data_IF_664813170617
#
_entry.id   IF_664813170617
#
_cell.length_a   1.000
_cell.length_b   1.000
_cell.length_c   1.000
_cell.angle_alpha   90.00
_cell.angle_beta   90.00
_cell.angle_gamma   90.00
#
_symmetry.space_group_name_H-M   'P 1'
#
loop_
_entity.id
_entity.type
_entity.pdbx_description
1 polymer ?
#
# COMPACT_ATOMS: atom_id res chain seq x y z
N UNK A 1 -8.87 -3.65 10.19
CA UNK A 1 -7.61 -4.72 10.45
C UNK A 1 -6.82 -3.31 10.58
N UNK A 2 -5.87 -3.59 10.94
CA UNK A 2 -4.10 -2.24 10.89
C UNK A 2 -3.90 -2.04 9.71
N UNK A 3 -3.47 -3.24 8.66
CA UNK A 3 -3.08 -3.12 7.35
C UNK A 3 -3.95 -2.17 6.42
N UNK A 4 -5.06 -2.41 6.52
CA UNK A 4 -5.68 -1.57 5.85
C UNK A 4 -6.11 -0.27 6.38
N UNK A 5 -6.14 0.08 7.38
CA UNK A 5 -6.26 1.13 8.13
C UNK A 5 -5.30 2.35 7.56
N UNK A 6 -4.08 1.85 7.53
CA UNK A 6 -2.79 2.22 7.11
C UNK A 6 -2.29 2.39 5.33
N UNK A 7 -2.72 1.40 4.95
CA UNK A 7 -3.15 1.75 3.29
C UNK A 7 -4.28 2.88 2.69
N UNK A 8 -5.04 2.90 3.60
CA UNK A 8 -5.92 3.94 2.99
C UNK A 8 -5.34 5.55 2.92
N UNK A 9 -4.36 6.19 3.49
CA UNK A 9 -3.72 7.14 3.70
C UNK A 9 -2.98 7.33 1.70
N UNK A 10 -2.31 5.77 1.53
CA UNK A 10 -1.84 5.79 -0.02
C UNK A 10 -3.00 5.84 -0.83
N UNK A 11 -4.47 4.93 -0.73
CA UNK A 11 -5.58 5.20 -1.80
C UNK A 11 -5.82 6.79 -1.71
N UNK A 12 -5.85 7.07 -0.69
CA UNK A 12 -6.33 9.03 -1.10
C UNK A 12 -4.96 9.47 -1.68
N UNK A 13 -4.20 9.40 -1.71
CA UNK A 13 -2.88 9.82 -2.44
C UNK A 13 -3.44 9.61 -3.87
N UNK A 14 -3.62 8.10 -4.06
CA UNK A 14 -3.81 7.61 -5.51
C UNK A 14 -5.02 8.65 -6.16
N UNK A 15 -6.04 8.93 -5.25
CA UNK A 15 -7.46 9.52 -5.76
C UNK A 15 -6.64 10.81 -6.38
N UNK A 16 -6.25 11.31 -4.96
CA UNK A 16 -5.49 12.82 -5.63
C UNK A 16 -4.63 12.94 -6.84
N UNK A 17 -3.80 12.20 -7.11
CA UNK A 17 -2.81 12.11 -7.99
C UNK A 17 -3.55 11.72 -9.43
N UNK A 18 -4.58 11.05 -9.39
CA UNK A 18 -5.71 10.82 -10.45
C UNK A 18 -6.25 11.57 -10.83
N UNK A 19 -6.59 12.50 -9.99
CA UNK A 19 -7.32 13.93 -10.19
C UNK A 19 -6.61 15.26 -10.27
N UNK A 20 -5.34 14.68 -10.75
CA UNK A 20 -4.50 16.01 -10.82
C UNK A 20 -4.09 16.64 -9.52
N UNK A 21 -4.05 16.17 -8.77
CA UNK A 21 -3.66 16.94 -7.65
C UNK A 21 -2.44 16.34 -6.82
N UNK A 22 -1.43 17.11 -7.04
CA UNK A 22 -0.02 16.98 -6.34
C UNK A 22 -0.05 17.64 -5.07
N UNK A 23 -0.38 17.08 -3.98
CA UNK A 23 -0.42 17.07 -2.58
C UNK A 23 1.00 15.80 -1.54
N UNK A 24 1.14 15.85 -0.47
CA UNK A 24 1.54 15.45 0.20
C UNK A 24 1.04 14.30 1.04
N UNK A 25 1.47 13.08 0.85
CA UNK A 25 0.53 11.82 1.63
C UNK A 25 0.13 11.85 2.48
N UNK A 26 -1.45 11.65 2.45
CA UNK A 26 -2.39 12.06 3.60
C UNK A 26 -2.55 11.09 4.76
N UNK A 27 -2.84 11.04 6.18
CA UNK A 27 -2.58 10.34 7.18
C UNK A 27 -4.18 9.23 6.59
N UNK A 28 -4.08 8.33 7.69
CA UNK A 28 -5.37 7.33 7.37
C UNK A 28 -6.89 8.37 7.90
N UNK A 29 -6.39 8.96 8.74
CA UNK A 29 -7.51 9.79 9.67
C UNK A 29 -8.41 10.89 8.09
N UNK A 30 -7.34 11.43 7.51
CA UNK A 30 -7.71 12.12 6.43
C UNK A 30 -8.55 11.40 5.44
N UNK A 31 -8.08 10.34 5.73
CA UNK A 31 -8.47 8.93 3.91
C UNK A 31 -10.31 8.80 5.03
N UNK A 32 -9.96 8.43 6.23
CA UNK A 32 -11.06 8.02 6.67
C UNK A 32 -12.42 9.28 6.83
N UNK A 33 -12.05 10.78 6.89
CA UNK A 33 -12.80 12.00 6.52
C UNK A 33 -13.04 12.19 5.07
N UNK A 34 -12.65 11.63 3.97
CA UNK A 34 -12.93 11.92 2.80
C UNK A 34 -14.17 11.27 2.35
N UNK A 35 -14.85 12.00 1.94
CA UNK A 35 -16.11 11.33 1.13
C UNK A 35 -15.66 11.02 -0.45
N UNK A 36 -15.60 9.57 -0.46
CA UNK A 36 -15.46 9.25 -1.90
C UNK A 36 -16.40 9.15 -2.91
N UNK A 37 -16.70 9.58 -3.92
CA UNK A 37 -17.74 9.28 -5.10
C UNK A 37 -17.13 7.97 -5.77
N UNK A 38 -18.36 7.32 -6.45
CA UNK A 38 -18.32 6.21 -7.03
C UNK A 38 -16.82 6.27 -8.09
N UNK A 39 -16.86 7.10 -8.77
CA UNK A 39 -15.66 7.37 -9.86
C UNK A 39 -14.39 7.15 -8.56
N UNK A 40 -14.29 7.73 -7.69
CA UNK A 40 -12.83 7.39 -7.21
C UNK A 40 -12.65 6.15 -6.44
N UNK A 41 -13.76 5.44 -5.97
CA UNK A 41 -14.08 4.28 -5.17
C UNK A 41 -13.51 3.15 -6.38
N UNK A 42 -14.09 3.05 -7.78
CA UNK A 42 -13.03 2.51 -8.70
C UNK A 42 -12.00 2.74 -9.10
N UNK A 43 -11.16 4.28 -9.00
CA UNK A 43 -10.00 4.02 -8.46
C UNK A 43 -9.06 3.35 -7.26
N UNK A 44 -9.70 4.02 -6.54
CA UNK A 44 -9.03 2.50 -5.36
C UNK A 44 -9.01 1.22 -5.54
N UNK A 45 -10.24 0.48 -6.20
CA UNK A 45 -10.40 -0.43 -6.28
C UNK A 45 -9.22 -1.21 -7.45
N UNK A 46 -8.80 -0.41 -8.34
CA UNK A 46 -8.00 -0.63 -9.34
C UNK A 46 -6.32 -0.51 -8.81
N UNK A 47 -6.11 0.33 -7.88
CA UNK A 47 -4.82 0.51 -7.47
C UNK A 47 -4.78 -0.46 -6.33
N UNK A 48 -5.59 -1.03 -5.66
CA UNK A 48 -5.45 -2.35 -5.13
C UNK A 48 -5.33 -3.38 -5.62
N UNK A 49 -5.27 -3.53 -7.30
CA UNK A 49 -4.56 -4.06 -7.93
C UNK A 49 -3.28 -4.30 -7.82
N UNK A 50 -2.60 -3.08 -8.07
CA UNK A 50 -1.47 -2.72 -7.87
C UNK A 50 -0.53 -2.91 -6.99
N UNK A 51 -1.19 -2.90 -6.04
CA UNK A 51 -0.35 -3.31 -4.05
C UNK A 51 -0.65 -4.19 -3.24
N UNK A 52 0.21 -4.33 -2.49
CA UNK A 52 0.20 -5.63 -1.45
C UNK A 52 -0.17 -4.74 -0.18
N UNK A 53 -1.30 -5.32 0.40
CA UNK A 53 -2.07 -5.39 1.40
C UNK A 53 -1.97 -6.53 2.29
N UNK A 54 -1.74 -6.74 3.25
CA UNK A 54 -1.99 -8.01 4.28
C UNK A 54 -1.39 -8.19 5.57
N UNK A 55 -1.03 -9.17 5.99
CA UNK A 55 -0.14 -9.94 7.26
C UNK A 55 1.07 -10.10 6.39
N UNK A 56 1.90 -10.67 7.29
CA UNK A 56 3.38 -11.01 6.76
C UNK A 56 3.24 -11.84 5.43
N UNK A 57 2.70 -13.21 5.91
CA UNK A 57 2.65 -13.96 5.54
C UNK A 57 2.27 -13.89 4.19
N UNK A 58 1.05 -12.98 4.21
CA UNK A 58 -0.03 -12.86 2.91
C UNK A 58 0.90 -12.04 1.92
N UNK A 59 1.43 -11.23 2.95
CA UNK A 59 2.57 -10.03 1.72
C UNK A 59 3.44 -10.45 1.14
N UNK A 60 4.29 -11.89 1.75
CA UNK A 60 5.47 -12.84 1.48
C UNK A 60 5.15 -13.23 0.10
N UNK A 61 3.89 -14.45 0.53
CA UNK A 61 3.42 -15.42 -0.87
C UNK A 61 3.05 -14.51 -1.77
N UNK A 62 2.44 -13.16 -1.94
CA UNK A 62 2.15 -12.33 -2.89
C UNK A 62 3.59 -12.08 -3.65
N UNK A 63 4.29 -11.28 -2.61
CA UNK A 63 5.92 -11.05 -3.31
C UNK A 63 6.38 -11.87 -4.62
N UNK A 64 6.62 -13.06 -3.74
CA UNK A 64 6.87 -14.35 -4.47
C UNK A 64 6.10 -15.05 -5.38
N UNK A 65 5.23 -14.82 -5.35
CA UNK A 65 4.26 -14.70 -6.40
C UNK A 65 4.57 -14.05 -7.60
N UNK A 66 4.81 -12.62 -7.07
CA UNK A 66 4.74 -11.67 -8.35
C UNK A 66 5.98 -11.51 -9.20
N UNK A 67 7.09 -11.66 -7.90
CA UNK A 67 8.32 -12.32 -8.73
C UNK A 67 8.48 -13.33 -9.89
N UNK A 68 7.66 -14.48 -9.39
CA UNK A 68 7.71 -15.35 -10.02
C UNK A 68 7.10 -15.18 -11.68
N UNK A 69 6.18 -14.67 -11.25
CA UNK A 69 5.54 -14.14 -12.67
C UNK A 69 6.09 -13.33 -13.56
N UNK A 70 7.17 -12.21 -12.81
CA UNK A 70 7.94 -12.02 -13.84
C UNK A 70 9.40 -12.27 -14.05
N UNK A 71 9.72 -13.45 -13.61
CA UNK A 71 11.03 -14.45 -13.84
C UNK A 71 12.27 -13.05 -13.61
N UNK A 72 11.80 -12.69 -12.20
CA UNK A 72 12.93 -11.57 -11.80
C UNK A 72 13.69 -12.59 -10.42
N UNK A 73 14.55 -11.97 -9.94
CA UNK A 73 15.86 -12.57 -9.67
C UNK A 73 15.63 -11.80 -7.96
N UNK A 74 15.30 -10.43 -8.46
CA UNK A 74 15.02 -9.75 -7.18
C UNK A 74 13.49 -7.99 -7.18
N UNK A 75 13.39 -8.20 -5.91
CA UNK A 75 12.04 -7.13 -5.80
C UNK A 75 13.20 -5.31 -5.42
N UNK A 76 12.58 -4.67 -5.66
CA UNK A 76 12.45 -3.09 -4.63
C UNK A 76 11.06 -3.05 -4.17
N UNK A 77 10.94 -2.70 -3.12
CA UNK A 77 10.25 -2.62 -2.55
C UNK A 77 10.07 -1.03 -1.81
N UNK A 78 8.42 -0.43 -2.01
CA UNK A 78 8.24 0.50 -1.45
C UNK A 78 6.74 0.49 -0.35
N UNK A 79 7.38 0.95 0.60
CA UNK A 79 6.27 1.52 1.40
C UNK A 79 5.59 2.88 1.85
N UNK A 80 4.80 3.39 1.36
CA UNK A 80 3.91 4.84 1.34
C UNK A 80 2.99 4.50 1.79
N UNK A 81 3.46 4.32 3.26
CA UNK A 81 2.78 4.75 4.90
C UNK A 81 2.99 6.14 5.21
N UNK A 82 1.77 6.84 5.64
CA UNK A 82 2.21 8.58 6.50
C UNK A 82 3.04 8.31 7.53
N UNK A 83 2.70 8.00 8.41
CA UNK A 83 3.78 7.05 9.89
C UNK A 83 5.02 7.22 9.73
N UNK A 84 6.25 7.46 9.78
CA UNK A 84 7.47 6.72 9.46
C UNK A 84 7.54 6.15 10.39
N UNK A 85 7.45 5.93 11.83
CA UNK A 85 7.71 4.39 12.66
C UNK A 85 6.74 3.40 12.32
N UNK A 86 5.27 3.39 11.75
CA UNK A 86 4.48 2.43 10.67
C UNK A 86 5.62 2.07 9.53
N UNK A 87 5.78 2.80 8.67
CA UNK A 87 7.10 2.95 7.98
C UNK A 87 8.06 1.92 8.03
N UNK A 88 9.07 2.29 8.59
CA UNK A 88 9.81 1.00 9.32
C UNK A 88 9.36 -0.01 10.12
N UNK A 89 8.35 -0.15 10.64
CA UNK A 89 7.90 -1.23 11.40
C UNK A 89 7.42 -2.00 9.91
N UNK A 90 6.91 -1.75 8.71
CA UNK A 90 6.56 -3.08 7.81
C UNK A 90 7.86 -3.04 7.18
N UNK A 91 8.88 -2.63 6.64
CA UNK A 91 10.12 -3.12 6.65
C UNK A 91 10.92 -3.87 7.62
N UNK A 92 10.70 -4.10 8.55
CA UNK A 92 11.17 -4.86 9.65
C UNK A 92 10.37 -5.92 9.42
N UNK A 93 9.01 -5.97 9.11
CA UNK A 93 8.17 -7.41 9.13
C UNK A 93 8.69 -7.92 7.87
N UNK A 94 8.39 -6.82 6.92
CA UNK A 94 9.06 -7.68 5.22
C UNK A 94 10.05 -8.48 5.25
N UNK A 95 11.07 -7.64 6.31
CA UNK A 95 12.63 -8.48 6.46
C UNK A 95 12.33 -9.79 7.15
N UNK A 96 11.88 -9.84 7.82
CA UNK A 96 11.61 -10.66 8.95
C UNK A 96 11.31 -12.02 8.41
N UNK A 97 10.37 -11.66 7.24
CA UNK A 97 9.38 -12.57 6.73
C UNK A 97 10.51 -13.39 5.61
N UNK A 98 11.48 -12.94 4.98
CA UNK A 98 12.73 -13.24 4.25
C UNK A 98 13.71 -13.96 4.84
N UNK A 99 14.29 -13.80 6.07
CA UNK A 99 15.21 -14.25 6.79
C UNK A 99 14.98 -15.74 7.77
N UNK A 100 13.71 -15.70 7.32
CA UNK A 100 13.80 -17.04 7.92
C UNK A 100 13.61 -18.15 7.29
#
# INVERSE_FOLDING_TARGET
DEAEWLASGVELAWVRLRSGILATLPSPEEAAAHVYTEAERRLVRGFRELVVVGTPDAVRSDLLARAAACDASELMIVCNVHSHAARLRNYELIAETFAA
#
